data_IF_930784688165
#
_entry.id   IF_930784688165
#
_cell.length_a   1.000
_cell.length_b   1.000
_cell.length_c   1.000
_cell.angle_alpha   90.00
_cell.angle_beta   90.00
_cell.angle_gamma   90.00
#
_symmetry.space_group_name_H-M   'P 1'
#
loop_
_entity.id
_entity.type
_entity.pdbx_description
1 polymer ?
#
# COMPACT_ATOMS: atom_id res chain seq x y z
N UNK A 1 -7.95 -10.51 15.22
CA UNK A 1 -6.79 -9.62 16.39
C UNK A 1 -6.36 -8.51 16.00
N UNK A 2 -6.12 -7.53 17.08
CA UNK A 2 -5.74 -6.13 16.73
C UNK A 2 -4.85 -6.07 17.77
N UNK A 3 -3.60 -5.61 17.12
CA UNK A 3 -2.09 -5.69 17.63
C UNK A 3 -2.01 -3.91 18.01
N UNK A 4 -1.02 -3.99 18.92
CA UNK A 4 -1.48 -2.31 19.39
C UNK A 4 0.06 -1.97 19.43
N UNK A 5 0.75 -1.37 18.93
CA UNK A 5 2.19 -1.10 18.38
C UNK A 5 2.86 0.33 19.19
N UNK A 6 4.01 -0.13 20.14
CA UNK A 6 4.47 0.83 20.94
C UNK A 6 5.94 1.51 20.64
N UNK A 7 5.89 2.35 20.17
CA UNK A 7 7.35 2.71 20.34
C UNK A 7 7.69 3.47 22.05
N UNK A 8 8.51 3.03 22.45
CA UNK A 8 9.55 3.39 24.15
C UNK A 8 9.60 4.85 23.09
N UNK A 9 9.24 5.66 23.99
CA UNK A 9 9.64 7.15 24.27
C UNK A 9 10.49 7.38 25.04
N UNK A 10 11.98 7.57 24.93
CA UNK A 10 13.10 8.06 25.71
C UNK A 10 12.52 8.72 27.14
N UNK A 11 11.53 9.42 26.96
CA UNK A 11 10.86 10.21 27.53
C UNK A 11 10.42 9.19 28.81
N UNK A 12 9.76 7.95 28.83
CA UNK A 12 9.00 7.35 29.70
C UNK A 12 8.18 7.85 30.21
N UNK A 13 6.80 8.28 29.36
CA UNK A 13 6.04 8.17 29.67
C UNK A 13 5.15 8.11 28.35
N UNK A 14 4.01 7.17 28.09
CA UNK A 14 3.04 6.50 27.49
C UNK A 14 1.99 7.42 27.26
N UNK A 15 1.52 8.37 25.98
CA UNK A 15 0.74 9.13 25.99
C UNK A 15 0.58 9.14 24.04
N UNK A 16 -0.31 8.58 23.71
CA UNK A 16 -1.01 8.65 22.76
C UNK A 16 -1.95 7.76 21.89
N UNK A 17 -3.48 8.57 21.48
CA UNK A 17 -4.62 7.54 21.17
C UNK A 17 -4.79 7.13 19.70
N UNK A 18 -4.83 6.39 19.17
CA UNK A 18 -5.84 5.57 18.32
C UNK A 18 -6.75 5.57 18.06
N UNK A 19 -8.14 5.62 17.51
CA UNK A 19 -8.80 4.38 17.35
C UNK A 19 -9.61 3.64 16.14
N UNK A 20 -9.02 2.69 16.61
CA UNK A 20 -9.72 1.83 14.69
C UNK A 20 -10.97 0.87 15.63
N UNK A 21 -11.86 0.85 14.69
CA UNK A 21 -13.02 -0.08 14.81
C UNK A 21 -12.64 -1.68 14.73
N UNK A 22 -13.26 -2.73 15.42
CA UNK A 22 -13.43 -3.55 15.07
C UNK A 22 -14.13 -4.18 14.86
N UNK A 23 -14.86 -5.73 13.85
CA UNK A 23 -15.48 -6.03 13.70
C UNK A 23 -16.37 -6.49 14.90
N UNK A 24 -16.22 -6.50 15.84
CA UNK A 24 -16.51 -6.76 17.31
C UNK A 24 -16.46 -5.58 18.27
N UNK A 25 -16.66 -4.71 17.94
CA UNK A 25 -16.85 -3.23 18.51
C UNK A 25 -16.25 -2.78 19.72
N UNK A 26 -14.87 -3.54 19.32
CA UNK A 26 -13.72 -3.56 20.54
C UNK A 26 -13.28 -1.72 20.26
N UNK A 27 -13.15 -0.80 20.75
CA UNK A 27 -12.07 0.50 20.60
C UNK A 27 -10.71 0.04 20.88
N UNK A 28 -10.23 0.45 19.93
CA UNK A 28 -8.01 -0.14 20.40
C UNK A 28 -8.00 1.50 20.19
N UNK A 29 -7.00 1.34 21.38
CA UNK A 29 -6.21 2.69 21.03
C UNK A 29 -4.55 2.45 20.93
N UNK A 30 -3.91 2.84 19.44
CA UNK A 30 -3.24 3.17 19.29
C UNK A 30 -2.32 4.16 20.36
N UNK A 31 -1.24 4.06 21.47
CA UNK A 31 -0.42 5.20 21.90
C UNK A 31 0.91 5.48 21.16
N UNK A 32 1.10 6.42 20.91
CA UNK A 32 2.44 7.40 20.55
C UNK A 32 2.64 8.92 20.83
N UNK A 33 3.81 8.95 21.19
CA UNK A 33 4.11 10.20 21.73
C UNK A 33 3.73 11.26 20.23
N UNK A 34 2.99 12.88 20.93
CA UNK A 34 2.95 13.82 20.35
C UNK A 34 4.20 14.27 19.26
N UNK A 35 5.02 14.41 19.76
CA UNK A 35 6.64 14.68 19.52
C UNK A 35 6.72 14.13 18.14
N UNK A 36 6.79 12.49 18.26
CA UNK A 36 6.75 11.38 17.30
C UNK A 36 6.14 12.33 15.65
N UNK A 37 4.57 12.15 16.49
CA UNK A 37 3.79 12.38 15.27
C UNK A 37 4.11 13.74 14.36
N UNK A 38 4.53 14.85 15.05
CA UNK A 38 5.42 16.27 14.95
C UNK A 38 6.81 15.56 13.86
N UNK A 39 7.22 14.95 14.44
CA UNK A 39 8.31 14.56 13.62
C UNK A 39 8.38 13.47 11.94
N UNK A 40 7.34 12.60 12.25
CA UNK A 40 6.97 11.70 11.17
C UNK A 40 5.80 12.92 9.96
N UNK A 41 5.17 14.47 10.54
CA UNK A 41 5.21 14.84 9.40
C UNK A 41 5.70 15.86 8.56
N UNK A 42 7.18 15.96 9.31
CA UNK A 42 8.30 16.69 8.85
C UNK A 42 8.69 15.71 7.74
N UNK A 43 9.31 14.69 7.87
CA UNK A 43 9.82 13.47 7.68
C UNK A 43 9.36 13.28 6.70
N UNK A 44 7.48 12.78 6.18
CA UNK A 44 6.43 12.51 5.07
C UNK A 44 6.50 13.53 4.50
N UNK A 45 6.45 15.50 4.45
CA UNK A 45 7.12 16.28 3.55
C UNK A 45 8.44 16.18 2.55
N UNK A 46 9.66 15.85 3.42
CA UNK A 46 10.82 15.29 3.02
C UNK A 46 10.90 14.02 1.87
N UNK A 47 9.80 13.02 1.90
CA UNK A 47 9.83 12.10 1.62
C UNK A 47 9.36 12.47 0.69
N UNK A 48 8.11 13.37 0.45
CA UNK A 48 7.29 13.83 -0.83
C UNK A 48 8.07 14.26 -1.41
N UNK A 49 8.99 15.18 -1.01
CA UNK A 49 9.78 16.01 -2.13
C UNK A 49 10.70 15.36 -2.71
N UNK A 50 11.40 14.26 -2.09
CA UNK A 50 12.64 13.95 -2.73
C UNK A 50 12.53 12.52 -3.41
N UNK A 51 10.97 11.74 -3.48
CA UNK A 51 10.56 10.73 -3.94
C UNK A 51 9.26 11.25 -5.31
N UNK A 52 9.00 12.57 -5.38
CA UNK A 52 7.88 13.50 -6.57
C UNK A 52 8.51 13.11 -7.83
N UNK A 53 10.05 13.23 -8.12
CA UNK A 53 10.62 12.89 -9.26
C UNK A 53 10.40 11.35 -9.58
N UNK A 54 10.31 10.36 -8.81
CA UNK A 54 10.49 9.09 -8.65
C UNK A 54 9.47 8.49 -9.09
N UNK A 55 8.31 9.02 -8.56
CA UNK A 55 6.66 8.79 -8.49
C UNK A 55 6.39 7.84 -9.37
N UNK A 56 5.92 6.62 -9.53
CA UNK A 56 5.00 6.24 -10.46
C UNK A 56 3.90 7.03 -11.33
N UNK A 57 3.68 7.59 -12.11
CA UNK A 57 2.75 8.44 -12.86
C UNK A 57 0.97 7.48 -12.75
N UNK A 58 1.24 6.48 -12.51
CA UNK A 58 0.31 5.78 -12.02
C UNK A 58 -0.10 5.61 -10.38
N UNK A 59 0.64 5.38 -9.99
CA UNK A 59 -0.28 6.08 -8.23
C UNK A 59 -0.39 6.72 -8.17
N UNK A 60 -1.77 6.59 -7.60
CA UNK A 60 -2.58 7.97 -7.34
C UNK A 60 -3.14 7.75 -5.66
N UNK A 61 -2.33 7.31 -5.08
CA UNK A 61 -3.15 6.78 -3.73
C UNK A 61 -1.84 7.15 -2.84
N UNK A 62 -2.26 8.15 -2.04
CA UNK A 62 -1.41 9.06 -1.26
C UNK A 62 -0.28 10.36 -1.72
N UNK A 63 -0.72 10.34 -2.65
CA UNK A 63 0.21 11.24 -3.34
C UNK A 63 -0.60 12.75 -3.65
N UNK A 64 0.09 13.63 -3.31
CA UNK A 64 -0.62 14.95 -3.34
C UNK A 64 -0.78 15.43 -5.09
N UNK A 65 -2.07 16.02 -4.79
CA UNK A 65 -2.66 16.31 -6.15
C UNK A 65 -3.02 15.36 -6.78
N UNK A 66 -3.46 14.22 -6.27
CA UNK A 66 -4.23 13.03 -6.98
C UNK A 66 -5.21 12.55 -5.78
N UNK A 67 -6.25 11.79 -6.40
CA UNK A 67 -7.30 11.54 -5.24
C UNK A 67 -8.02 10.32 -6.23
N UNK A 68 -8.85 9.34 -5.20
CA UNK A 68 -9.53 8.83 -5.82
C UNK A 68 -10.38 9.05 -7.22
N UNK A 69 -11.13 9.60 -7.48
CA UNK A 69 -11.32 10.58 -8.03
C UNK A 69 -10.88 10.52 -9.97
N UNK A 70 -9.39 10.84 -9.76
CA UNK A 70 -8.50 10.87 -10.67
C UNK A 70 -7.80 9.85 -11.43
N UNK A 71 -8.27 8.88 -10.32
CA UNK A 71 -7.66 7.67 -10.61
C UNK A 71 -9.05 6.66 -11.20
N UNK A 72 -10.39 7.02 -10.96
CA UNK A 72 -11.71 6.58 -11.09
C UNK A 72 -11.96 6.98 -12.84
N UNK A 73 -11.40 8.69 -12.96
CA UNK A 73 -11.21 9.27 -14.17
C UNK A 73 -10.18 8.77 -15.20
N UNK A 74 -8.84 8.27 -14.84
CA UNK A 74 -7.84 7.36 -15.42
C UNK A 74 -8.42 6.26 -16.04
N UNK A 75 -9.19 5.49 -15.18
CA UNK A 75 -9.46 4.25 -15.49
C UNK A 75 -10.75 4.13 -16.29
N UNK A 76 -11.91 4.88 -16.36
CA UNK A 76 -12.95 5.20 -17.03
C UNK A 76 -12.71 5.97 -18.67
N UNK A 77 -11.35 6.24 -18.72
CA UNK A 77 -10.85 6.86 -19.99
C UNK A 77 -10.53 5.87 -20.19
N UNK A 78 -9.41 5.21 -19.48
CA UNK A 78 -8.88 4.15 -20.38
C UNK A 78 -9.86 2.80 -20.80
N UNK A 79 -10.69 2.16 -20.28
CA UNK A 79 -12.13 1.61 -20.33
C UNK A 79 -13.01 2.12 -21.54
N UNK A 80 -13.54 3.52 -21.89
CA UNK A 80 -13.66 3.90 -23.11
C UNK A 80 -13.12 3.99 -24.41
N UNK A 81 -11.74 4.48 -24.19
CA UNK A 81 -10.44 4.57 -25.21
C UNK A 81 -10.55 2.61 -25.96
N UNK A 82 -10.71 1.99 -25.04
CA UNK A 82 -10.78 0.42 -25.64
C UNK A 82 -12.15 0.05 -26.06
N UNK A 83 -13.36 0.93 -25.77
CA UNK A 83 -14.60 0.62 -26.01
C UNK A 83 -15.09 0.60 -27.27
N UNK A 84 -14.06 1.90 -28.33
CA UNK A 84 -14.84 2.34 -29.26
C UNK A 84 -14.65 1.05 -30.79
N UNK A 85 -14.40 0.02 -30.45
CA UNK A 85 -14.45 -1.22 -31.50
C UNK A 85 -15.51 -2.32 -30.61
N UNK A 86 -16.73 -1.97 -31.27
CA UNK A 86 -17.74 -2.67 -31.10
C UNK A 86 -17.39 -4.59 -30.86
N UNK A 87 -16.28 -4.86 -31.34
CA UNK A 87 -15.58 -6.34 -31.03
C UNK A 87 -14.58 -6.92 -30.16
N UNK A 88 -14.51 -5.56 -29.36
CA UNK A 88 -13.45 -6.09 -28.29
C UNK A 88 -13.74 -6.34 -26.99
N UNK A 89 -13.46 -7.10 -26.24
CA UNK A 89 -14.13 -7.01 -24.91
C UNK A 89 -12.97 -6.87 -24.36
N UNK A 90 -13.39 -5.68 -23.33
CA UNK A 90 -12.55 -5.06 -22.06
C UNK A 90 -12.46 -6.14 -20.52
N UNK A 91 -11.43 -6.05 -20.28
CA UNK A 91 -11.33 -7.03 -19.27
C UNK A 91 -10.49 -5.73 -17.75
N UNK A 92 -10.87 -6.42 -16.41
CA UNK A 92 -10.33 -5.34 -15.78
C UNK A 92 -10.45 -6.30 -14.71
N UNK A 93 -9.55 -6.16 -14.11
CA UNK A 93 -8.49 -7.18 -13.10
C UNK A 93 -8.22 -6.11 -11.67
N UNK A 94 -8.91 -6.46 -10.73
CA UNK A 94 -9.09 -5.71 -9.71
C UNK A 94 -8.31 -6.81 -8.31
N UNK A 95 -6.87 -6.42 -8.34
CA UNK A 95 -6.16 -6.74 -7.15
C UNK A 95 -5.83 -6.49 -5.85
N UNK A 96 -6.31 -7.35 -4.88
CA UNK A 96 -5.64 -6.75 -3.18
C UNK A 96 -4.80 -7.35 -2.65
N UNK A 97 -3.64 -6.90 -1.81
CA UNK A 97 -2.84 -7.41 -1.49
C UNK A 97 -3.52 -8.09 0.25
N UNK A 98 -3.23 -9.08 0.86
CA UNK A 98 -3.39 -9.55 2.13
C UNK A 98 -2.34 -8.75 2.67
N UNK A 99 -3.18 -7.84 3.99
CA UNK A 99 -3.08 -7.30 5.02
C UNK A 99 -1.35 -6.52 4.35
N UNK A 100 -1.54 -5.88 3.17
CA UNK A 100 -0.16 -5.16 2.93
C UNK A 100 0.42 -4.44 3.82
N UNK A 101 -0.09 -3.46 4.78
CA UNK A 101 0.62 -2.97 5.37
C UNK A 101 1.13 -3.88 6.55
N UNK A 102 1.05 -4.97 7.15
CA UNK A 102 1.25 -5.65 8.22
C UNK A 102 2.37 -6.35 7.58
N UNK A 103 2.53 -6.51 6.37
CA UNK A 103 3.49 -7.43 5.55
C UNK A 103 4.70 -6.61 5.12
N UNK A 104 4.46 -5.55 5.15
CA UNK A 104 6.24 -4.54 4.63
C UNK A 104 7.62 -5.39 4.82
N UNK A 105 8.31 -5.90 4.16
CA UNK A 105 9.39 -6.48 4.49
C UNK A 105 10.55 -5.64 4.60
N UNK A 106 10.80 -4.81 5.62
CA UNK A 106 11.69 -4.43 6.00
C UNK A 106 13.27 -4.26 5.35
N UNK A 107 13.42 -4.87 5.36
CA UNK A 107 14.72 -5.65 4.47
C UNK A 107 14.65 -5.02 2.80
N UNK A 108 13.59 -5.25 2.50
CA UNK A 108 12.95 -5.18 0.64
C UNK A 108 12.54 -3.88 1.01
N UNK A 109 12.53 -3.05 1.66
CA UNK A 109 12.14 -1.47 1.97
C UNK A 109 13.65 -1.03 2.36
N UNK A 110 14.12 -1.18 2.84
CA UNK A 110 15.85 -0.74 2.47
C UNK A 110 16.46 -0.75 1.23
N UNK A 111 16.52 -2.39 0.78
CA UNK A 111 16.82 -2.40 -0.38
C UNK A 111 16.14 -1.31 -1.53
N UNK A 112 15.03 -1.03 -1.50
CA UNK A 112 14.52 0.10 -2.28
C UNK A 112 14.68 1.42 -2.39
N UNK A 113 15.05 1.79 -0.65
CA UNK A 113 15.33 2.76 -0.13
C UNK A 113 16.31 3.47 -0.62
N UNK A 114 17.79 2.41 -1.45
CA UNK A 114 19.05 2.46 -1.48
C UNK A 114 18.99 2.75 -3.49
N UNK A 115 17.83 2.77 -4.06
CA UNK A 115 17.79 3.11 -5.48
C UNK A 115 17.38 4.45 -5.71
N UNK A 116 16.61 4.96 -4.77
CA UNK A 116 16.41 6.28 -4.53
C UNK A 116 17.60 7.49 -3.75
N UNK A 117 17.37 8.40 -4.47
CA UNK A 117 18.62 9.73 -4.21
C UNK A 117 17.89 10.38 -2.55
N UNK A 118 17.63 9.60 -1.67
CA UNK A 118 16.73 10.14 -0.22
C UNK A 118 18.56 10.75 0.07
N UNK A 119 18.21 11.65 0.93
CA UNK A 119 19.02 12.08 1.72
C UNK A 119 19.23 10.57 3.01
N UNK A 120 20.97 10.50 3.26
CA UNK A 120 21.06 9.16 4.49
C UNK A 120 20.88 9.18 5.68
N UNK A 121 20.40 10.57 6.29
CA UNK A 121 19.89 10.91 7.68
C UNK A 121 17.95 10.56 7.45
N UNK A 122 17.28 10.62 5.89
CA UNK A 122 16.14 10.18 6.21
C UNK A 122 15.61 8.72 5.72
N UNK A 123 16.74 8.07 5.06
CA UNK A 123 16.71 6.76 5.07
C UNK A 123 17.07 6.10 6.48
N UNK A 124 17.75 6.47 7.01
CA UNK A 124 17.98 5.92 8.44
C UNK A 124 17.06 6.27 9.57
N UNK A 125 16.18 7.35 9.67
CA UNK A 125 15.21 7.25 10.13
C UNK A 125 13.60 6.34 9.63
N UNK A 126 13.96 6.58 8.54
CA UNK A 126 12.62 5.80 7.94
C UNK A 126 13.04 4.08 8.40
N UNK A 127 14.05 3.31 8.60
CA UNK A 127 14.77 2.60 9.15
C UNK A 127 14.44 1.90 10.12
N UNK A 128 14.90 2.90 11.14
CA UNK A 128 15.15 3.30 12.49
C UNK A 128 13.63 3.18 12.78
N UNK A 129 12.57 3.36 12.16
CA UNK A 129 10.97 4.00 12.45
C UNK A 129 10.49 2.55 12.62
N UNK A 130 11.27 1.74 11.71
CA UNK A 130 10.38 0.43 11.38
C UNK A 130 10.87 -0.86 12.33
N UNK A 131 12.21 -0.44 12.31
CA UNK A 131 12.86 -1.63 13.02
C UNK A 131 13.01 -1.59 14.44
N UNK A 132 13.09 -2.80 15.23
CA UNK A 132 13.27 -3.04 16.88
C UNK A 132 11.89 -2.42 17.25
N UNK A 133 10.67 -2.63 16.83
CA UNK A 133 9.44 -2.33 16.98
C UNK A 133 9.25 -3.29 18.57
N UNK A 134 8.36 -2.99 19.44
CA UNK A 134 7.45 -4.06 20.06
C UNK A 134 5.91 -3.82 20.28
N UNK A 135 5.25 -4.67 20.09
CA UNK A 135 3.82 -4.32 20.68
C UNK A 135 2.44 -5.43 21.65
N UNK A 136 1.64 -4.50 21.98
CA UNK A 136 1.18 -5.81 23.01
C UNK A 136 -0.36 -4.96 22.70
N UNK A 137 -1.25 -6.13 22.93
CA UNK A 137 -2.71 -6.00 23.08
C UNK A 137 -2.97 -5.31 24.51
N UNK A 138 -3.96 -4.33 24.66
CA UNK A 138 -4.71 -4.48 25.71
C UNK A 138 -6.06 -4.23 25.47
N UNK A 139 -6.63 -5.15 26.70
CA UNK A 139 -8.26 -5.07 26.43
C UNK A 139 -8.51 -4.10 27.54
N UNK A 140 -9.48 -3.39 28.11
CA UNK A 140 -9.83 -3.07 29.38
C UNK A 140 -8.30 -2.57 30.62
N UNK A 141 -8.86 -3.44 31.42
CA UNK A 141 -6.96 -3.41 32.39
C UNK A 141 -5.97 -4.31 31.70
N UNK A 142 -6.26 -5.49 30.96
CA UNK A 142 -5.66 -6.72 30.92
C UNK A 142 -4.50 -6.05 29.59
N UNK A 143 -3.60 -6.46 29.81
CA UNK A 143 -2.11 -6.28 28.80
C UNK A 143 -1.31 -7.90 28.21
N UNK A 144 -1.55 -8.20 26.79
CA UNK A 144 -0.94 -9.69 26.28
C UNK A 144 0.97 -9.54 27.15
N UNK A 145 1.38 -10.20 26.90
CA UNK A 145 2.60 -9.94 26.50
C UNK A 145 3.07 -9.02 25.59
N UNK A 146 4.25 -8.70 25.71
CA UNK A 146 5.18 -7.77 24.51
C UNK A 146 6.30 -8.75 23.48
N UNK A 147 5.34 -8.35 22.04
CA UNK A 147 6.09 -9.01 20.92
C UNK A 147 6.59 -8.02 19.85
N UNK A 148 8.09 -8.70 19.82
CA UNK A 148 8.47 -7.86 18.50
C UNK A 148 8.34 -7.70 17.53
N UNK A 149 8.21 -6.93 16.77
CA UNK A 149 7.67 -7.01 15.38
C UNK A 149 8.70 -6.68 14.22
N UNK A 150 8.89 -7.89 13.09
CA UNK A 150 9.71 -7.99 12.85
C UNK A 150 9.49 -7.62 10.90
N UNK A 151 8.43 -6.98 10.94
CA UNK A 151 7.74 -6.32 9.59
C UNK A 151 6.56 -5.51 9.47
N UNK A 152 6.16 -5.28 8.69
CA UNK A 152 5.23 -4.07 8.80
C UNK A 152 5.00 -2.62 9.29
N UNK A 153 4.19 -1.82 8.76
CA UNK A 153 4.20 -0.49 9.15
C UNK A 153 3.46 -0.31 10.42
N UNK A 154 3.27 0.55 11.55
CA UNK A 154 2.30 0.69 12.37
C UNK A 154 1.42 1.61 11.68
N UNK A 155 0.32 1.02 12.02
CA UNK A 155 -1.01 1.75 11.85
C UNK A 155 -1.33 3.19 11.84
N UNK A 156 -1.92 3.73 11.45
CA UNK A 156 -1.97 5.33 11.74
C UNK A 156 -0.87 6.34 12.06
N UNK A 157 0.28 6.26 11.47
CA UNK A 157 1.40 6.57 10.92
C UNK A 157 1.04 7.13 9.68
N UNK A 158 1.97 7.99 9.49
CA UNK A 158 2.24 8.83 8.17
C UNK A 158 3.29 7.94 6.89
N UNK A 159 4.46 7.53 8.26
CA UNK A 159 5.58 6.86 7.52
C UNK A 159 4.96 5.63 6.68
N UNK A 160 4.05 5.03 7.42
CA UNK A 160 2.95 3.47 6.74
C UNK A 160 3.08 3.72 5.55
N UNK A 161 1.98 5.03 4.80
CA UNK A 161 1.59 5.07 3.91
C UNK A 161 3.02 5.15 2.69
N UNK A 162 3.71 6.13 3.19
CA UNK A 162 5.13 6.58 2.45
C UNK A 162 6.07 5.22 2.23
N UNK A 163 6.08 4.50 3.09
CA UNK A 163 6.65 3.09 2.74
C UNK A 163 6.37 2.19 2.13
N UNK A 164 5.25 2.17 2.00
CA UNK A 164 4.21 1.19 1.32
C UNK A 164 4.42 1.91 -0.10
N UNK A 165 4.26 3.05 -0.49
CA UNK A 165 4.09 3.71 -1.96
C UNK A 165 5.62 3.53 -2.28
N UNK A 166 6.70 3.55 -1.36
CA UNK A 166 7.94 2.90 -2.02
C UNK A 166 8.45 1.82 -2.50
N UNK A 167 7.77 0.73 -1.91
CA UNK A 167 7.60 -0.66 -1.75
C UNK A 167 7.17 -1.34 -3.28
N UNK A 168 5.38 0.10 -3.65
CA UNK A 168 5.15 -0.46 -4.84
C UNK A 168 5.56 0.26 -6.48
N UNK A 169 6.15 0.91 -5.77
CA UNK A 169 6.77 1.87 -7.08
C UNK A 169 6.95 1.65 -8.44
N UNK A 170 7.61 0.56 -7.97
CA UNK A 170 8.62 -0.25 -8.78
C UNK A 170 7.61 -1.65 -9.66
N UNK A 171 6.48 -1.47 -9.59
CA UNK A 171 5.68 -2.37 -9.81
C UNK A 171 5.19 -1.57 -11.36
N UNK A 172 5.40 -2.44 -12.47
CA UNK A 172 5.30 -2.29 -13.55
C UNK A 172 4.58 -3.69 -14.58
N UNK A 173 3.32 -3.73 -14.95
CA UNK A 173 2.91 -4.47 -15.60
C UNK A 173 3.09 -4.72 -17.42
N UNK A 174 3.41 -5.29 -17.87
CA UNK A 174 2.91 -4.90 -19.63
C UNK A 174 1.92 -4.36 -19.76
N UNK A 175 0.65 -4.56 -19.06
CA UNK A 175 -0.55 -3.91 -19.55
C UNK A 175 -1.04 -2.58 -18.81
N UNK A 176 -1.90 -1.51 -19.03
CA UNK A 176 -2.22 -0.60 -18.53
C UNK A 176 -2.80 -0.54 -16.89
N UNK A 177 -1.77 -0.33 -15.88
CA UNK A 177 -2.07 -0.46 -15.14
C UNK A 177 -2.25 0.84 -13.94
N UNK A 178 -3.31 1.03 -13.00
CA UNK A 178 -3.36 1.89 -12.25
C UNK A 178 -3.19 1.28 -10.86
N UNK A 179 -2.60 2.07 -9.78
CA UNK A 179 -2.29 2.01 -8.22
C UNK A 179 -3.46 2.95 -7.37
N UNK A 180 -4.10 2.55 -6.33
CA UNK A 180 -4.25 3.30 -5.43
C UNK A 180 -3.99 2.72 -4.49
N UNK A 181 -2.89 3.19 -3.65
CA UNK A 181 -2.36 2.50 -2.61
C UNK A 181 -1.87 1.29 -2.61
N UNK A 182 -2.55 0.14 -2.26
CA UNK A 182 -2.08 -1.30 -2.24
C UNK A 182 -3.30 -1.96 -3.03
N UNK A 183 -4.46 -1.04 -3.53
CA UNK A 183 -5.14 -1.69 -4.49
C UNK A 183 -5.31 -1.60 -6.01
N UNK A 184 -4.60 -2.19 -6.89
CA UNK A 184 -4.12 -2.60 -8.16
C UNK A 184 -5.11 -2.50 -9.13
N UNK A 185 -5.31 -2.04 -10.16
CA UNK A 185 -5.84 -2.60 -11.08
C UNK A 185 -5.53 -2.43 -12.40
N UNK A 186 -5.81 -3.66 -13.03
CA UNK A 186 -5.19 -4.10 -14.69
C UNK A 186 -5.81 -4.18 -15.30
N UNK A 187 -5.90 -3.61 -16.89
CA UNK A 187 -6.48 -3.06 -17.81
C UNK A 187 -5.71 -4.25 -18.95
N UNK A 188 -7.00 -4.99 -19.98
CA UNK A 188 -6.91 -5.66 -20.68
C UNK A 188 -7.63 -5.63 -21.83
N UNK A 189 -7.44 -5.71 -22.83
CA UNK A 189 -8.17 -5.42 -24.20
C UNK A 189 -7.72 -6.80 -25.44
N UNK A 190 -8.74 -7.12 -25.74
CA UNK A 190 -8.89 -8.38 -26.39
C UNK A 190 -10.11 -8.09 -27.56
N UNK A 191 -10.08 -8.86 -28.73
CA UNK A 191 -11.16 -9.32 -30.02
C UNK A 191 -11.49 -10.41 -29.60
N UNK A 192 -10.86 -11.76 -28.24
CA UNK A 192 -11.27 -13.03 -28.04
C UNK A 192 -11.28 -12.82 -26.20
N UNK A 193 -12.55 -13.09 -25.49
CA UNK A 193 -12.70 -13.49 -24.42
C UNK A 193 -11.26 -14.61 -23.44
N UNK A 194 -11.16 -15.33 -24.27
CA UNK A 194 -10.19 -16.32 -24.28
C UNK A 194 -8.44 -15.94 -24.21
N UNK A 195 -7.94 -14.15 -24.80
CA UNK A 195 -6.93 -14.36 -24.59
C UNK A 195 -6.47 -14.31 -23.09
N UNK A 196 -4.94 -14.50 -22.81
CA UNK A 196 -4.02 -14.64 -22.11
C UNK A 196 -3.55 -13.69 -21.21
N UNK A 197 -3.48 -12.24 -22.09
CA UNK A 197 -2.61 -11.06 -21.65
C UNK A 197 -2.67 -10.51 -20.22
N UNK A 198 -4.38 -10.82 -19.71
CA UNK A 198 -4.42 -10.62 -18.21
C UNK A 198 -4.11 -11.63 -17.29
N UNK A 199 -4.05 -13.26 -17.48
CA UNK A 199 -3.41 -13.70 -16.93
C UNK A 199 -1.98 -13.99 -16.97
N UNK A 200 -1.10 -13.50 -17.95
CA UNK A 200 0.04 -13.20 -18.07
C UNK A 200 0.33 -12.40 -17.33
N UNK A 201 -0.13 -10.82 -17.34
CA UNK A 201 -0.07 -9.90 -16.22
C UNK A 201 -0.09 -10.52 -14.93
N UNK A 202 -1.02 -11.03 -14.48
CA UNK A 202 -1.17 -11.41 -12.82
C UNK A 202 0.08 -12.45 -12.60
N UNK A 203 0.54 -13.39 -13.74
CA UNK A 203 1.93 -13.90 -13.27
C UNK A 203 3.09 -13.10 -13.45
N UNK A 204 2.99 -12.13 -14.01
CA UNK A 204 4.08 -10.98 -13.36
C UNK A 204 4.08 -10.22 -11.99
N UNK A 205 2.33 -9.55 -11.88
CA UNK A 205 2.44 -9.38 -10.89
C UNK A 205 2.55 -10.38 -9.39
N UNK A 206 2.44 -11.54 -10.07
CA UNK A 206 2.08 -12.56 -8.69
C UNK A 206 4.04 -12.69 -8.41
N UNK A 207 4.84 -12.78 -9.03
CA UNK A 207 6.25 -12.96 -9.18
C UNK A 207 7.10 -11.61 -8.60
N UNK A 208 6.25 -10.01 -8.87
CA UNK A 208 6.71 -9.81 -8.61
C UNK A 208 5.97 -9.39 -6.96
N UNK A 209 4.94 -9.37 -6.53
CA UNK A 209 4.42 -9.83 -4.91
C UNK A 209 5.54 -10.59 -4.02
N UNK A 210 5.93 -11.84 -4.70
CA UNK A 210 6.97 -12.29 -3.79
C UNK A 210 8.03 -12.00 -3.40
N UNK A 211 8.58 -11.43 -4.74
CA UNK A 211 9.64 -10.77 -4.53
C UNK A 211 9.91 -9.71 -3.71
N UNK A 212 8.76 -8.95 -3.43
CA UNK A 212 8.65 -7.85 -2.07
C UNK A 212 8.06 -8.40 -1.03
N UNK A 213 7.89 -9.96 -0.87
CA UNK A 213 7.59 -10.18 0.50
C UNK A 213 5.82 -9.74 0.66
N UNK A 214 4.79 -10.00 -0.75
CA UNK A 214 3.39 -9.65 -0.12
C UNK A 214 3.02 -10.66 -0.95
N UNK A 215 1.83 -10.67 -0.47
CA UNK A 215 0.68 -11.69 -0.88
C UNK A 215 -0.72 -11.40 -1.45
N UNK A 216 -0.57 -11.89 -2.75
CA UNK A 216 -2.25 -11.90 -3.31
C UNK A 216 -3.50 -12.00 -2.32
N UNK A 217 -4.34 -11.24 -2.22
CA UNK A 217 -5.48 -12.02 -1.71
C UNK A 217 -6.54 -12.42 -2.71
N UNK A 218 -6.53 -13.35 -3.12
CA UNK A 218 -7.29 -14.48 -3.98
C UNK A 218 -9.11 -14.32 -3.77
N UNK A 219 -9.12 -14.41 -2.63
CA UNK A 219 -11.01 -14.19 -2.55
C UNK A 219 -11.38 -12.66 -2.63
N UNK A 220 -10.50 -11.76 -2.10
CA UNK A 220 -10.88 -10.27 -2.87
C UNK A 220 -10.42 -9.92 -4.32
N UNK A 221 -9.60 -10.54 -4.65
CA UNK A 221 -9.42 -10.22 -6.20
C UNK A 221 -10.26 -10.76 -6.92
N UNK A 222 -10.89 -9.88 -8.30
CA UNK A 222 -11.98 -10.05 -8.84
C UNK A 222 -11.71 -8.99 -10.40
N UNK A 223 -12.36 -10.08 -11.50
CA UNK A 223 -11.90 -9.78 -13.17
C UNK A 223 -13.33 -9.65 -13.35
N UNK A 224 -13.08 -8.68 -14.13
CA UNK A 224 -14.76 -7.75 -14.66
C UNK A 224 -14.28 -8.21 -16.08
N UNK A 225 -15.39 -8.21 -16.56
CA UNK A 225 -15.13 -8.34 -17.83
C UNK A 225 -16.35 -7.49 -18.42
N UNK A 226 -16.17 -6.97 -19.54
CA UNK A 226 -16.99 -5.13 -20.22
C UNK A 226 -16.95 -6.07 -21.73
N UNK A 227 -18.39 -5.92 -22.45
CA UNK A 227 -18.84 -5.96 -23.79
C UNK A 227 -19.40 -5.37 -24.43
N UNK A 228 -18.97 -4.06 -24.95
CA UNK A 228 -20.13 -3.14 -25.72
C UNK A 228 -20.67 -3.43 -26.93
N UNK A 229 -20.60 -4.34 -26.90
CA UNK A 229 -21.63 -4.78 -28.44
C UNK A 229 -23.07 -4.71 -28.41
N UNK A 230 -23.60 -4.30 -29.47
CA UNK A 230 -24.76 -5.25 -29.74
C UNK A 230 -25.06 -6.36 -29.55
N UNK A 231 -26.13 -6.34 -28.55
CA UNK A 231 -26.78 -7.90 -28.03
C UNK A 231 -27.09 -8.63 -28.83
#
# INVERSE_FOLDING_TARGET
MLLCTIHLCSCGRYDCTFLARSEFGVRISVWRCPISKVAECFIDRFVEEHFYDSLDLNQFGNTKGRSTLTALILLTHTLFNYSDDSHNFVRVLFVDFSRAFELIDHTVLADKLSLYNFPPHLKLWMLSFLYGRSQFVKVGNNCSKIVNTHAGAPQGTRAGPSAFKIIINDLKLTLPTIKYVDDVSVVSVASDPGNLDLQNALHELYDWAILNGLTINTDKTKEMLIHFGKG
#
